data_IF_752923836701
#
_entry.id   IF_752923836701
#
_cell.length_a   1.000
_cell.length_b   1.000
_cell.length_c   1.000
_cell.angle_alpha   90.00
_cell.angle_beta   90.00
_cell.angle_gamma   90.00
#
_symmetry.space_group_name_H-M   'P 1'
#
loop_
_entity.id
_entity.type
_entity.pdbx_description
1 polymer ?
#
# COMPACT_ATOMS: atom_id res chain seq x y z
N UNK A 1 -18.19 47.43 40.12
CA UNK A 1 -17.43 46.04 39.71
C UNK A 1 -17.50 45.68 38.13
N UNK A 2 -16.88 46.31 38.10
CA UNK A 2 -16.09 45.91 36.27
C UNK A 2 -15.04 44.63 36.55
N UNK A 3 -15.92 43.60 35.44
CA UNK A 3 -15.13 42.67 35.30
C UNK A 3 -15.60 41.31 36.27
N UNK A 4 -16.55 40.47 36.13
CA UNK A 4 -17.31 39.19 35.60
C UNK A 4 -17.35 38.99 34.20
N UNK A 5 -16.17 37.72 33.76
CA UNK A 5 -16.64 37.34 31.75
C UNK A 5 -17.99 37.17 31.62
N UNK A 6 -18.56 37.54 31.06
CA UNK A 6 -19.93 36.98 30.28
C UNK A 6 -19.90 36.53 28.99
N UNK A 7 -18.60 36.15 28.61
CA UNK A 7 -19.00 34.96 27.86
C UNK A 7 -17.68 33.71 27.88
N UNK A 8 -17.65 32.84 27.67
CA UNK A 8 -16.98 31.82 27.55
C UNK A 8 -16.17 31.26 26.10
N UNK A 9 -15.34 31.93 25.52
CA UNK A 9 -14.87 31.28 24.42
C UNK A 9 -14.68 30.01 24.19
N UNK A 10 -15.95 29.31 23.66
CA UNK A 10 -15.93 27.68 23.75
C UNK A 10 -14.90 27.85 22.02
N UNK A 11 -13.66 27.11 22.04
CA UNK A 11 -13.20 27.03 21.04
C UNK A 11 -13.31 25.57 20.74
N UNK A 12 -14.20 25.46 19.95
CA UNK A 12 -14.30 23.33 19.36
C UNK A 12 -12.91 23.04 19.65
N UNK A 13 -12.81 21.63 20.12
CA UNK A 13 -11.86 21.02 19.82
C UNK A 13 -11.59 20.98 18.19
N UNK A 14 -10.38 21.29 17.59
CA UNK A 14 -10.04 20.93 16.62
C UNK A 14 -9.69 19.57 16.49
N UNK A 15 -10.06 18.73 15.35
CA UNK A 15 -10.22 17.47 14.94
C UNK A 15 -8.73 17.26 14.50
N UNK A 16 -7.74 16.77 14.92
CA UNK A 16 -6.43 16.83 13.98
C UNK A 16 -7.16 15.36 13.29
N UNK A 17 -6.13 15.22 11.91
CA UNK A 17 -6.33 13.96 10.89
C UNK A 17 -5.51 12.68 12.00
N UNK A 18 -6.49 11.78 11.28
CA UNK A 18 -5.79 10.66 12.46
C UNK A 18 -6.70 10.36 13.99
N UNK A 19 -6.96 11.64 14.55
CA UNK A 19 -7.33 11.48 15.64
C UNK A 19 -8.78 11.01 15.88
N UNK A 20 -9.16 10.14 16.74
CA UNK A 20 -10.71 9.49 17.19
C UNK A 20 -11.58 10.81 17.26
N UNK A 21 -12.64 10.61 16.34
CA UNK A 21 -13.45 11.98 16.33
C UNK A 21 -14.87 11.48 17.43
N UNK A 22 -15.21 10.35 17.82
CA UNK A 22 -15.96 10.20 19.27
C UNK A 22 -15.94 8.90 19.94
N UNK A 23 -16.75 8.85 20.79
CA UNK A 23 -16.25 7.93 22.02
C UNK A 23 -17.03 6.54 21.62
N UNK A 24 -17.32 6.25 20.15
CA UNK A 24 -17.92 5.28 19.83
C UNK A 24 -16.61 3.97 19.96
N UNK A 25 -17.29 2.75 19.99
CA UNK A 25 -16.30 1.80 20.54
C UNK A 25 -15.28 1.84 19.44
N UNK A 26 -13.89 1.71 19.88
CA UNK A 26 -12.82 2.01 19.20
C UNK A 26 -12.35 0.12 18.94
N UNK A 27 -12.17 0.26 17.61
CA UNK A 27 -11.59 -1.33 17.53
C UNK A 27 -10.69 -1.47 16.57
N UNK A 28 -9.36 -1.74 17.14
CA UNK A 28 -7.92 -2.09 16.60
C UNK A 28 -7.91 -3.78 15.83
N UNK A 29 -7.13 -3.84 14.55
CA UNK A 29 -6.89 -4.73 14.15
C UNK A 29 -6.09 -5.92 15.22
N UNK A 30 -6.56 -7.27 15.39
CA UNK A 30 -5.67 -8.03 16.18
C UNK A 30 -4.22 -8.46 16.36
N UNK A 31 -3.32 -8.36 17.20
CA UNK A 31 -1.98 -8.89 16.89
C UNK A 31 -1.84 -9.74 17.25
N UNK A 32 -0.51 -10.43 16.39
CA UNK A 32 -0.51 -12.12 16.68
C UNK A 32 1.07 -11.65 16.96
N UNK A 33 1.65 -12.77 17.44
CA UNK A 33 3.08 -12.89 18.05
C UNK A 33 4.04 -11.85 17.29
N UNK A 34 5.07 -11.09 18.27
CA UNK A 34 5.78 -10.39 17.77
C UNK A 34 5.24 -8.93 17.41
N UNK A 35 4.04 -8.64 17.20
CA UNK A 35 3.07 -7.49 16.64
C UNK A 35 3.22 -6.73 15.83
N UNK A 36 2.49 -5.80 15.28
CA UNK A 36 2.47 -5.34 14.06
C UNK A 36 3.87 -4.06 13.86
N UNK A 37 5.06 -3.96 12.68
CA UNK A 37 5.26 -2.88 13.26
C UNK A 37 5.51 -2.19 11.29
N UNK A 38 6.24 -0.63 11.57
CA UNK A 38 5.99 -0.09 10.31
C UNK A 38 7.64 -0.79 9.53
N UNK A 39 7.31 -0.35 8.24
CA UNK A 39 8.44 -1.09 7.26
C UNK A 39 8.90 -0.45 6.86
N UNK A 40 10.06 -0.14 5.97
CA UNK A 40 11.47 0.43 5.72
C UNK A 40 11.07 1.97 5.25
N UNK A 41 9.55 1.69 4.59
CA UNK A 41 9.45 2.73 3.64
C UNK A 41 8.92 4.00 4.73
N UNK A 42 8.70 3.58 6.41
CA UNK A 42 7.60 4.43 7.48
C UNK A 42 6.06 3.95 7.10
N UNK A 43 5.61 4.52 8.05
CA UNK A 43 4.03 4.53 7.70
C UNK A 43 3.27 5.94 8.02
N UNK A 44 2.56 6.31 7.06
CA UNK A 44 1.96 7.44 6.99
C UNK A 44 0.72 7.38 8.07
N UNK A 45 0.78 8.27 9.10
CA UNK A 45 -0.54 8.72 10.11
C UNK A 45 -1.82 9.15 9.30
N UNK A 46 -3.31 9.01 9.72
CA UNK A 46 -4.02 9.91 8.95
C UNK A 46 -4.03 9.03 7.59
N UNK A 47 -3.92 7.52 7.37
CA UNK A 47 -4.00 6.63 5.96
C UNK A 47 -4.25 5.56 6.11
N UNK A 48 -4.20 5.02 5.41
CA UNK A 48 -4.79 3.25 5.37
C UNK A 48 -3.35 2.83 5.07
N UNK A 49 -3.42 1.17 5.63
CA UNK A 49 -2.32 0.67 5.18
C UNK A 49 -2.88 -0.83 5.41
N UNK A 50 -1.58 -1.70 4.85
CA UNK A 50 -1.88 -3.31 4.64
C UNK A 50 -0.80 -3.78 5.41
N UNK A 51 -1.04 -4.55 6.41
CA UNK A 51 -0.42 -5.74 6.46
C UNK A 51 -0.11 -6.86 5.34
N UNK A 52 1.61 -6.53 4.93
CA UNK A 52 2.16 -7.69 4.27
C UNK A 52 2.44 -8.75 4.35
N UNK A 53 2.59 -9.48 3.43
CA UNK A 53 2.91 -10.68 3.44
C UNK A 53 3.51 -11.72 4.41
N UNK A 54 4.64 -11.06 4.85
CA UNK A 54 5.58 -11.53 6.66
C UNK A 54 4.35 -11.50 7.69
N UNK A 55 3.14 -10.99 7.43
CA UNK A 55 2.16 -10.72 8.28
C UNK A 55 2.85 -9.74 9.54
N UNK A 56 3.62 -9.24 9.52
CA UNK A 56 4.12 -8.30 10.77
C UNK A 56 4.70 -6.93 10.49
N UNK A 57 4.85 -7.27 8.78
CA UNK A 57 5.05 -5.25 8.40
C UNK A 57 4.14 -4.77 7.94
N UNK A 58 3.68 -3.45 7.88
CA UNK A 58 2.84 -2.78 7.89
C UNK A 58 3.18 -1.58 7.09
N UNK A 59 2.39 -1.54 5.76
CA UNK A 59 2.80 -0.23 4.94
C UNK A 59 1.78 0.40 4.22
N UNK A 60 1.42 1.46 3.79
CA UNK A 60 0.34 2.30 2.88
C UNK A 60 0.63 2.17 1.62
N UNK A 61 1.18 1.23 1.35
CA UNK A 61 0.93 0.76 0.00
C UNK A 61 0.49 -0.73 -0.38
N UNK A 62 -0.34 -0.93 -1.03
CA UNK A 62 -0.85 -2.28 -0.93
C UNK A 62 0.35 -3.39 -1.52
N UNK A 63 0.18 -4.55 -0.81
CA UNK A 63 0.88 -5.58 -1.25
C UNK A 63 0.78 -5.94 -2.64
N UNK A 64 0.07 -6.12 -3.72
CA UNK A 64 -0.71 -6.23 -4.93
C UNK A 64 0.23 -5.11 -5.83
N UNK A 65 0.65 -3.92 -5.34
CA UNK A 65 1.27 -2.67 -6.32
C UNK A 65 2.75 -2.79 -6.43
N UNK A 66 3.35 -4.33 -5.40
CA UNK A 66 4.90 -4.12 -5.66
C UNK A 66 4.91 -5.61 -6.07
N UNK A 67 4.98 -5.94 -6.67
CA UNK A 67 5.00 -7.78 -7.04
C UNK A 67 6.73 -8.39 -7.58
N UNK A 68 7.30 -7.39 -7.31
CA UNK A 68 8.78 -7.75 -7.38
C UNK A 68 9.82 -6.33 -8.22
N UNK A 69 10.64 -6.06 -7.94
CA UNK A 69 11.45 -5.35 -8.69
C UNK A 69 12.91 -5.19 -8.72
N UNK A 70 14.25 -4.75 -9.85
CA UNK A 70 14.94 -5.21 -9.87
C UNK A 70 15.68 -6.65 -11.05
N UNK A 71 14.26 -7.66 -10.87
CA UNK A 71 14.82 -8.58 -11.26
C UNK A 71 15.35 -8.35 -12.76
N UNK A 72 16.92 -8.97 -12.84
CA UNK A 72 17.42 -9.15 -14.71
C UNK A 72 17.86 -10.54 -14.78
N UNK A 73 17.97 -10.39 -16.06
CA UNK A 73 18.33 -12.01 -16.37
C UNK A 73 18.44 -11.77 -18.34
N UNK A 74 19.48 -12.69 -18.73
CA UNK A 74 20.54 -12.74 -19.89
C UNK A 74 20.14 -14.69 -20.74
N UNK A 75 19.57 -14.02 -21.83
CA UNK A 75 19.23 -15.64 -22.56
C UNK A 75 20.97 -16.30 -23.28
N UNK A 76 20.77 -16.97 -23.63
CA UNK A 76 22.18 -17.77 -24.08
C UNK A 76 21.53 -18.14 -25.32
N UNK A 77 22.40 -18.50 -26.38
CA UNK A 77 21.65 -19.36 -27.75
C UNK A 77 22.36 -20.43 -27.70
N UNK A 78 22.30 -21.67 -27.66
CA UNK A 78 22.88 -22.77 -28.86
C UNK A 78 21.96 -23.18 -30.19
N UNK A 79 22.80 -23.25 -31.14
CA UNK A 79 22.33 -23.61 -32.29
C UNK A 79 21.44 -23.09 -33.00
N UNK A 80 21.29 -21.61 -32.67
CA UNK A 80 20.20 -20.87 -33.35
C UNK A 80 18.67 -21.18 -32.64
N UNK A 81 18.65 -21.26 -31.12
CA UNK A 81 17.51 -21.54 -30.23
C UNK A 81 18.50 -21.16 -28.71
N UNK A 82 16.93 -20.55 -27.80
CA UNK A 82 17.20 -20.20 -26.50
C UNK A 82 17.61 -21.59 -25.85
N UNK A 83 19.00 -21.72 -25.41
CA UNK A 83 19.35 -22.73 -24.42
C UNK A 83 19.41 -22.66 -22.91
N UNK A 84 19.57 -21.77 -22.58
CA UNK A 84 19.36 -21.53 -21.03
C UNK A 84 19.50 -19.31 -21.21
N UNK A 85 18.60 -19.22 -19.77
CA UNK A 85 18.20 -17.91 -19.19
C UNK A 85 18.88 -17.93 -18.00
N UNK A 86 20.03 -17.16 -17.71
CA UNK A 86 20.65 -16.54 -16.65
C UNK A 86 20.28 -15.65 -15.63
N UNK A 87 19.56 -15.80 -14.45
CA UNK A 87 19.18 -14.73 -13.34
C UNK A 87 20.40 -13.78 -13.55
N UNK A 88 20.92 -12.86 -13.72
CA UNK A 88 22.17 -11.69 -13.36
C UNK A 88 21.60 -10.90 -12.01
N UNK A 89 20.46 -10.63 -11.91
CA UNK A 89 20.00 -10.11 -10.20
C UNK A 89 18.13 -10.69 -10.21
N UNK A 90 17.94 -11.23 -9.01
CA UNK A 90 17.29 -11.58 -8.77
C UNK A 90 15.77 -11.14 -8.12
N UNK A 91 16.41 -9.34 -8.10
CA UNK A 91 15.74 -8.41 -7.43
C UNK A 91 14.88 -8.95 -5.52
N UNK A 92 13.84 -7.93 -5.61
CA UNK A 92 13.24 -8.65 -3.90
C UNK A 92 11.71 -7.58 -4.64
N UNK A 93 11.14 -8.72 -3.59
CA UNK A 93 9.60 -8.54 -3.34
C UNK A 93 9.08 -9.31 -4.23
N UNK A 94 9.51 -10.04 -5.08
CA UNK A 94 8.57 -11.40 -6.05
C UNK A 94 7.50 -12.04 -5.07
N UNK A 95 6.02 -12.05 -4.76
CA UNK A 95 5.49 -12.71 -4.03
C UNK A 95 4.63 -13.84 -5.08
N UNK A 96 5.32 -13.23 -6.54
CA UNK A 96 4.56 -14.38 -7.22
C UNK A 96 5.64 -14.90 -8.77
N UNK A 97 5.62 -15.58 -9.00
CA UNK A 97 6.41 -15.43 -10.55
C UNK A 97 6.25 -14.31 -11.30
N UNK A 98 7.18 -13.66 -12.08
CA UNK A 98 7.07 -12.74 -13.12
C UNK A 98 6.98 -13.70 -14.27
N UNK A 99 5.96 -12.87 -14.97
CA UNK A 99 5.85 -13.38 -16.71
C UNK A 99 7.31 -13.11 -17.37
N UNK A 100 7.47 -13.86 -17.78
CA UNK A 100 9.32 -14.42 -19.09
C UNK A 100 8.91 -13.89 -20.20
N UNK A 101 9.12 -12.46 -20.79
CA UNK A 101 8.74 -12.15 -22.14
C UNK A 101 10.32 -12.38 -22.39
N UNK A 102 10.46 -12.85 -23.97
CA UNK A 102 11.76 -12.72 -24.77
C UNK A 102 11.16 -11.99 -26.30
N UNK A 103 11.76 -11.31 -26.34
CA UNK A 103 11.62 -10.79 -27.89
C UNK A 103 12.56 -10.10 -28.26
N UNK A 104 12.72 -9.65 -29.68
CA UNK A 104 13.82 -9.69 -30.67
C UNK A 104 14.35 -10.63 -31.03
N UNK A 105 16.14 -10.65 -31.75
CA UNK A 105 16.99 -11.72 -32.05
C UNK A 105 16.75 -12.68 -33.12
N UNK A 106 15.66 -12.18 -33.92
CA UNK A 106 15.17 -12.99 -35.19
C UNK A 106 15.17 -13.74 -35.21
N UNK A 107 14.28 -14.63 -34.06
CA UNK A 107 13.61 -15.95 -33.72
C UNK A 107 12.26 -15.89 -33.70
N UNK A 108 11.61 -16.77 -33.34
CA UNK A 108 10.01 -17.43 -32.66
C UNK A 108 9.79 -18.23 -31.88
N UNK A 109 8.80 -18.47 -31.27
CA UNK A 109 8.65 -19.51 -30.41
C UNK A 109 9.61 -19.79 -29.28
N UNK A 110 10.67 -18.31 -28.50
CA UNK A 110 11.04 -19.49 -27.68
C UNK A 110 9.88 -18.97 -26.15
N UNK A 111 9.80 -20.01 -25.67
CA UNK A 111 9.58 -20.19 -24.10
C UNK A 111 9.95 -20.33 -22.54
N UNK A 112 9.54 -19.32 -21.50
CA UNK A 112 10.01 -19.86 -20.32
C UNK A 112 9.61 -19.23 -19.37
N UNK A 113 9.72 -19.66 -18.20
CA UNK A 113 8.85 -19.92 -16.95
C UNK A 113 9.72 -19.52 -15.30
N UNK A 114 9.72 -18.31 -14.96
CA UNK A 114 10.28 -18.18 -13.89
C UNK A 114 10.06 -18.99 -12.23
N UNK A 115 11.05 -18.86 -11.55
CA UNK A 115 10.71 -19.12 -9.67
C UNK A 115 11.60 -18.42 -8.99
N UNK A 116 10.05 -18.56 -8.16
CA UNK A 116 10.56 -17.05 -7.01
C UNK A 116 10.70 -17.99 -5.86
N UNK A 117 11.80 -18.05 -4.63
CA UNK A 117 11.81 -18.13 -3.55
C UNK A 117 12.88 -16.73 -2.53
N UNK A 118 11.96 -17.23 -1.41
CA UNK A 118 11.41 -15.72 -0.64
C UNK A 118 12.23 -14.64 -1.46
N UNK A 119 10.89 -14.31 -1.97
CA UNK A 119 10.72 -12.91 -2.42
C UNK A 119 11.89 -12.31 -3.88
N UNK A 120 12.32 -13.60 -4.26
CA UNK A 120 13.93 -13.29 -4.93
C UNK A 120 13.08 -14.23 -6.05
N UNK A 121 13.62 -13.91 -7.51
CA UNK A 121 13.55 -14.81 -8.92
C UNK A 121 15.34 -15.68 -8.81
N UNK A 122 14.65 -16.81 -8.55
CA UNK A 122 16.22 -17.71 -8.19
C UNK A 122 16.17 -18.72 -9.82
N UNK A 123 15.53 -18.87 -10.30
CA UNK A 123 15.64 -19.44 -11.60
C UNK A 123 14.91 -19.01 -12.76
N UNK A 124 15.06 -19.20 -13.83
CA UNK A 124 14.34 -19.17 -15.06
C UNK A 124 14.54 -19.99 -16.10
N UNK A 125 13.28 -20.98 -15.48
CA UNK A 125 13.62 -22.40 -16.96
C UNK A 125 13.05 -22.22 -18.46
N UNK A 126 13.74 -22.36 -18.93
CA UNK A 126 12.74 -22.44 -20.58
C UNK A 126 12.18 -23.97 -20.89
N UNK A 127 11.16 -22.91 -21.38
CA UNK A 127 9.99 -24.33 -21.77
C UNK A 127 10.28 -24.40 -23.33
N UNK A 128 10.48 -23.61 -23.99
CA UNK A 128 10.43 -24.18 -25.53
C UNK A 128 12.19 -23.04 -26.06
N UNK A 129 13.52 -23.65 -26.60
CA UNK A 129 14.08 -22.92 -27.08
C UNK A 129 13.77 -21.99 -28.47
N UNK A 130 12.26 -22.17 -28.39
CA UNK A 130 11.91 -21.44 -29.85
C UNK A 130 13.20 -21.63 -31.11
N UNK A 131 13.24 -21.14 -32.49
CA UNK A 131 14.24 -21.41 -33.58
C UNK A 131 14.34 -20.01 -34.29
N UNK A 132 14.97 -19.94 -35.06
CA UNK A 132 15.74 -19.18 -36.08
C UNK A 132 16.14 -18.05 -35.49
N UNK A 133 16.72 -17.98 -34.46
CA UNK A 133 17.53 -17.01 -33.42
C UNK A 133 18.98 -16.61 -33.82
N UNK A 134 19.15 -15.71 -34.52
CA UNK A 134 20.10 -15.02 -35.21
C UNK A 134 21.46 -14.32 -33.80
N UNK A 135 20.78 -13.80 -32.82
CA UNK A 135 20.45 -13.12 -31.86
C UNK A 135 20.28 -13.46 -30.78
N UNK A 136 20.91 -13.22 -29.31
CA UNK A 136 20.05 -13.54 -28.01
C UNK A 136 19.28 -12.16 -27.78
N UNK A 137 17.64 -13.41 -27.75
CA UNK A 137 16.46 -12.27 -27.30
C UNK A 137 16.71 -11.78 -25.87
N UNK A 138 16.13 -10.25 -25.77
CA UNK A 138 15.99 -9.42 -24.90
C UNK A 138 15.05 -10.03 -23.86
N UNK A 139 15.47 -10.30 -22.58
CA UNK A 139 14.37 -11.07 -21.18
C UNK A 139 13.98 -10.24 -21.11
N UNK A 140 12.26 -9.77 -20.77
CA UNK A 140 11.70 -8.90 -19.42
C UNK A 140 11.30 -9.80 -19.13
N UNK A 141 11.49 -9.28 -17.44
CA UNK A 141 10.30 -10.41 -16.60
C UNK A 141 9.50 -9.27 -15.52
N UNK A 142 8.68 -9.49 -16.34
CA UNK A 142 7.14 -8.60 -15.56
C UNK A 142 6.50 -9.24 -14.65
N UNK A 143 6.61 -7.98 -13.64
CA UNK A 143 5.92 -8.51 -12.28
C UNK A 143 4.39 -9.27 -12.34
N UNK A 144 4.07 -10.22 -11.67
CA UNK A 144 2.43 -10.49 -11.86
C UNK A 144 1.85 -9.68 -10.74
N UNK A 145 0.89 -9.11 -11.22
CA UNK A 145 -0.14 -8.19 -10.77
C UNK A 145 -1.45 -8.98 -9.97
N UNK A 146 -1.49 -9.21 -8.28
CA UNK A 146 -2.26 -9.77 -7.80
C UNK A 146 -3.76 -8.18 -7.64
N UNK A 147 -4.74 -8.97 -7.72
CA UNK A 147 -5.70 -8.23 -7.55
C UNK A 147 -5.77 -7.59 -6.10
N UNK A 148 -6.26 -5.94 -6.29
CA UNK A 148 -5.70 -5.56 -5.07
C UNK A 148 -6.63 -5.81 -4.12
N UNK A 149 -6.05 -5.53 -2.63
CA UNK A 149 -6.97 -6.06 -1.71
C UNK A 149 -7.22 -5.00 -0.39
N UNK A 150 -8.00 -5.07 0.12
CA UNK A 150 -8.86 -4.07 1.18
C UNK A 150 -7.86 -4.24 1.75
N UNK A 151 -7.79 -2.56 2.18
CA UNK A 151 -6.86 -2.18 3.59
C UNK A 151 -7.32 -2.64 5.03
N UNK A 152 -5.91 -3.39 5.47
CA UNK A 152 -6.25 -3.65 6.94
C UNK A 152 -6.51 -3.10 7.77
N UNK A 153 -6.97 -1.80 7.96
CA UNK A 153 -7.11 -0.79 8.74
C UNK A 153 -6.58 0.74 8.11
N UNK A 154 -7.10 1.46 9.45
CA UNK A 154 -6.33 2.91 9.09
C UNK A 154 -5.90 3.41 10.10
N UNK A 155 -4.53 4.25 9.97
CA UNK A 155 -3.61 4.25 10.88
C UNK A 155 -3.79 5.64 11.96
N UNK A 156 -4.27 5.60 12.93
CA UNK A 156 -4.96 6.40 14.20
C UNK A 156 -3.43 7.40 14.57
N UNK A 157 -4.08 8.16 15.44
CA UNK A 157 -2.75 9.61 15.90
C UNK A 157 -3.14 8.50 17.43
N UNK A 158 -2.30 7.68 17.96
CA UNK A 158 -2.27 7.12 19.47
C UNK A 158 -1.38 7.41 20.47
N UNK A 159 -0.48 8.41 19.89
CA UNK A 159 0.94 9.11 20.32
C UNK A 159 2.08 7.95 20.02
N UNK A 160 1.85 7.98 19.01
CA UNK A 160 2.96 6.87 18.35
C UNK A 160 4.32 8.23 17.61
N UNK A 161 3.90 9.43 17.53
CA UNK A 161 4.76 10.43 16.99
C UNK A 161 5.78 10.74 17.68
N UNK A 162 6.93 10.35 16.84
CA UNK A 162 8.31 10.57 17.21
C UNK A 162 9.07 11.35 16.35
N UNK A 163 8.74 12.53 16.93
CA UNK A 163 10.29 13.53 16.32
C UNK A 163 11.74 13.07 16.65
N UNK A 164 12.12 12.39 15.25
CA UNK A 164 13.81 11.83 15.51
C UNK A 164 14.86 12.45 15.42
N UNK A 165 14.65 13.95 14.41
CA UNK A 165 15.48 14.98 13.52
C UNK A 165 15.54 15.89 14.51
N UNK A 166 16.88 16.33 14.83
CA UNK A 166 17.09 17.97 15.34
C UNK A 166 16.08 18.85 14.54
N UNK A 167 15.56 19.50 15.62
CA UNK A 167 14.48 20.89 15.28
C UNK A 167 13.48 20.49 14.55
N UNK A 168 13.01 19.49 14.35
CA UNK A 168 11.94 18.74 13.71
C UNK A 168 10.61 18.73 14.41
N UNK A 169 9.81 20.09 14.04
CA UNK A 169 8.63 20.62 14.78
C UNK A 169 7.67 19.46 14.89
N UNK A 170 7.29 18.85 13.70
CA UNK A 170 6.08 17.87 13.52
C UNK A 170 6.38 16.55 12.69
N UNK A 171 5.85 15.40 13.47
CA UNK A 171 6.18 14.36 11.99
C UNK A 171 4.34 13.20 12.20
N UNK A 172 3.84 13.38 10.92
CA UNK A 172 2.81 12.37 10.57
C UNK A 172 3.52 11.37 9.97
N UNK A 173 4.17 10.53 10.53
CA UNK A 173 5.14 9.54 10.31
C UNK A 173 5.38 8.60 11.14
N UNK A 174 5.20 7.23 11.06
CA UNK A 174 5.90 6.10 12.21
C UNK A 174 6.88 5.91 11.67
N UNK A 175 8.47 6.30 12.21
CA UNK A 175 9.41 5.56 11.73
C UNK A 175 9.47 3.71 11.60
N UNK A 176 10.41 3.75 10.32
CA UNK A 176 10.62 2.05 10.16
C UNK A 176 10.81 1.22 11.23
N UNK A 177 10.58 0.65 11.96
CA UNK A 177 10.62 -0.85 12.81
C UNK A 177 9.92 -0.52 14.60
N UNK A 178 9.31 0.61 14.48
CA UNK A 178 8.43 1.16 15.09
C UNK A 178 6.95 0.45 15.26
N UNK A 179 6.28 0.12 16.61
CA UNK A 179 5.25 -0.94 16.68
C UNK A 179 3.79 0.22 15.85
N UNK A 180 2.95 -0.25 15.20
CA UNK A 180 1.62 0.52 14.20
C UNK A 180 0.81 -0.70 15.37
N UNK A 181 -0.24 0.28 15.42
CA UNK A 181 -1.95 -0.01 15.53
C UNK A 181 -2.77 0.57 14.30
N UNK A 182 -3.74 -0.37 14.08
CA UNK A 182 -4.48 -0.31 12.90
C UNK A 182 -5.90 -0.47 13.84
N UNK A 183 -6.48 0.58 12.91
CA UNK A 183 -7.79 0.58 13.50
C UNK A 183 -8.77 0.08 12.49
N UNK A 184 -9.77 -0.90 12.75
CA UNK A 184 -10.50 -1.81 12.42
C UNK A 184 -11.74 -0.90 11.95
N UNK A 185 -12.57 -0.09 13.25
CA UNK A 185 -13.72 0.50 13.25
C UNK A 185 -13.29 1.83 14.18
N UNK A 186 -14.64 2.39 13.91
CA UNK A 186 -14.88 3.55 15.35
C UNK A 186 -15.22 4.55 13.98
N UNK A 187 -14.87 5.76 15.16
CA UNK A 187 -15.17 6.51 14.13
C UNK A 187 -13.73 7.41 13.76
N UNK A 188 -13.19 8.13 13.04
CA UNK A 188 -11.86 8.79 12.56
C UNK A 188 -11.84 9.74 12.13
N UNK A 189 -10.77 11.10 12.16
CA UNK A 189 -10.89 12.45 11.53
C UNK A 189 -9.87 12.16 10.34
N UNK A 190 -10.04 12.52 9.21
CA UNK A 190 -8.71 12.13 7.85
C UNK A 190 -9.03 13.69 6.92
N UNK A 191 -8.58 13.37 5.92
CA UNK A 191 -8.35 14.24 5.05
C UNK A 191 -8.42 13.14 3.72
N UNK A 192 -9.70 14.52 2.76
CA UNK A 192 -9.96 13.97 1.67
C UNK A 192 -9.30 14.41 0.39
N UNK A 193 -8.68 13.53 -0.65
CA UNK A 193 -8.36 14.11 -2.06
C UNK A 193 -9.95 15.37 -2.83
N UNK A 194 -11.15 14.41 -2.53
CA UNK A 194 -12.29 14.88 -3.17
C UNK A 194 -13.20 15.64 -2.19
N UNK A 195 -14.12 16.18 -2.61
CA UNK A 195 -14.94 16.51 -2.10
C UNK A 195 -15.81 15.58 -1.63
N UNK A 196 -16.29 15.17 0.05
CA UNK A 196 -16.77 14.53 0.35
C UNK A 196 -18.25 15.14 0.69
N UNK A 197 -19.24 13.68 0.71
CA UNK A 197 -20.65 14.22 1.27
C UNK A 197 -20.82 12.92 1.97
N UNK A 198 -21.91 13.18 3.01
CA UNK A 198 -22.05 12.22 3.98
C UNK A 198 -22.89 10.51 3.65
N UNK A 199 -22.37 9.79 4.16
CA UNK A 199 -22.84 8.30 3.30
C UNK A 199 -21.94 7.98 1.84
N UNK A 200 -21.39 8.92 1.44
CA UNK A 200 -20.05 8.51 0.40
C UNK A 200 -19.35 6.90 1.00
N UNK A 201 -18.91 6.10 0.30
CA UNK A 201 -17.65 5.23 0.39
C UNK A 201 -16.44 5.77 0.50
N UNK A 202 -15.51 5.22 1.60
CA UNK A 202 -14.31 6.12 1.37
C UNK A 202 -13.44 4.92 0.27
N UNK A 203 -12.26 5.42 -0.15
CA UNK A 203 -11.54 4.77 -1.00
C UNK A 203 -10.26 4.98 -0.59
N UNK A 204 -9.31 4.06 -0.56
CA UNK A 204 -7.80 3.86 -0.62
C UNK A 204 -7.06 3.86 -1.26
N UNK A 205 -6.60 4.88 -1.41
CA UNK A 205 -4.90 4.57 -2.87
C UNK A 205 -3.97 3.17 -2.29
N UNK A 206 -3.89 3.16 -3.45
CA UNK A 206 -2.65 1.40 -3.23
C UNK A 206 -1.34 2.11 -3.36
N UNK A 207 -1.21 3.54 -3.49
CA UNK A 207 0.19 3.65 -3.58
C UNK A 207 0.75 4.09 -2.15
N UNK A 208 -0.27 5.34 -1.29
CA UNK A 208 0.10 6.29 -0.04
C UNK A 208 -1.21 5.89 0.92
N UNK A 209 -1.86 4.88 0.67
CA UNK A 209 -3.06 4.89 2.00
C UNK A 209 -3.98 5.87 1.72
N UNK A 210 -3.68 7.15 0.97
CA UNK A 210 -4.85 8.35 0.83
C UNK A 210 -5.78 8.54 0.51
N UNK A 211 -6.85 8.94 0.75
CA UNK A 211 -7.92 8.74 1.01
C UNK A 211 -8.92 9.58 -0.18
N UNK A 212 -9.82 9.01 -1.28
CA UNK A 212 -10.55 9.69 -1.25
C UNK A 212 -12.55 8.70 -1.18
N UNK A 213 -13.27 10.50 -1.61
CA UNK A 213 -14.50 9.66 -1.57
C UNK A 213 -15.62 9.91 -2.88
N UNK A 214 -16.00 8.74 -2.79
CA UNK A 214 -17.32 8.69 -4.59
C UNK A 214 -18.38 7.95 -4.08
N UNK A 215 -19.58 7.77 -4.34
CA UNK A 215 -20.80 6.61 -4.62
C UNK A 215 -20.16 4.98 -4.44
N UNK A 216 -20.98 4.51 -3.77
CA UNK A 216 -20.85 2.75 -3.98
C UNK A 216 -20.57 2.34 -5.25
N UNK A 217 -19.81 1.47 -5.11
CA UNK A 217 -19.77 0.53 -6.07
C UNK A 217 -18.79 1.24 -7.47
N UNK A 218 -18.38 2.69 -7.29
CA UNK A 218 -17.38 2.90 -8.42
C UNK A 218 -15.79 2.69 -8.74
N UNK A 219 -15.84 2.15 -9.80
CA UNK A 219 -14.26 1.87 -10.03
C UNK A 219 -13.26 3.26 -9.85
N UNK A 220 -12.31 3.14 -9.44
CA UNK A 220 -11.78 4.06 -9.50
C UNK A 220 -9.81 3.30 -10.12
N UNK A 221 -9.24 4.13 -10.81
CA UNK A 221 -7.64 3.40 -10.91
C UNK A 221 -6.62 3.83 -9.72
N UNK A 222 -5.93 3.01 -9.30
CA UNK A 222 -5.01 3.21 -8.00
C UNK A 222 -5.93 3.22 -6.81
N UNK A 223 -7.38 3.05 -6.74
CA UNK A 223 -7.67 2.98 -5.88
C UNK A 223 -8.88 2.11 -5.32
N UNK A 224 -9.32 1.37 -4.09
CA UNK A 224 -10.08 0.43 -3.59
C UNK A 224 -10.87 0.81 -2.82
N UNK A 225 -12.69 0.57 -2.94
CA UNK A 225 -13.40 0.76 -2.05
C UNK A 225 -13.28 0.03 -0.68
N UNK A 226 -13.72 0.62 0.56
CA UNK A 226 -13.27 0.30 1.40
C UNK A 226 -14.53 0.11 2.15
N UNK A 227 -14.78 -0.12 3.68
CA UNK A 227 -15.70 -0.28 4.53
C UNK A 227 -16.55 0.35 5.03
N UNK A 228 -15.38 1.87 5.37
CA UNK A 228 -15.67 2.86 5.71
C UNK A 228 -16.59 4.19 4.77
N UNK A 229 -17.46 4.74 5.80
CA UNK A 229 -18.43 5.59 5.03
C UNK A 229 -17.85 7.23 5.90
N UNK A 230 -18.43 8.08 4.93
CA UNK A 230 -18.47 9.65 5.20
C UNK A 230 -19.46 9.86 6.56
N UNK A 231 -18.83 9.89 7.79
CA UNK A 231 -20.08 10.69 8.71
C UNK A 231 -20.29 12.19 8.63
N UNK A 232 -18.99 12.96 8.21
CA UNK A 232 -18.72 14.32 8.26
C UNK A 232 -18.32 14.67 7.32
N UNK A 233 -19.13 15.41 6.39
CA UNK A 233 -18.87 16.30 4.97
C UNK A 233 -18.10 17.54 5.16
N UNK A 234 -17.27 17.41 4.23
CA UNK A 234 -16.15 18.38 3.93
C UNK A 234 -15.99 18.79 2.60
N UNK A 235 -15.53 19.45 1.98
CA UNK A 235 -14.36 20.02 0.79
C UNK A 235 -13.47 19.15 0.57
N UNK A 236 -12.91 19.07 -0.13
CA UNK A 236 -11.45 18.79 -0.35
C UNK A 236 -10.34 19.31 0.30
N UNK A 237 -9.22 18.37 1.05
CA UNK A 237 -8.45 19.46 1.34
C UNK A 237 -8.73 19.49 3.21
N UNK A 238 -10.02 19.68 3.30
CA UNK A 238 -10.62 20.05 4.95
C UNK A 238 -10.89 18.55 5.36
N UNK A 239 -10.84 18.88 7.11
CA UNK A 239 -11.12 17.66 7.87
C UNK A 239 -12.41 16.93 7.52
N UNK A 240 -12.46 15.45 6.64
CA UNK A 240 -13.69 14.56 7.36
C UNK A 240 -13.41 13.90 8.48
N UNK A 241 -14.99 13.26 8.91
CA UNK A 241 -14.87 12.32 10.11
C UNK A 241 -15.43 10.90 8.83
N UNK A 242 -15.42 9.76 9.36
CA UNK A 242 -15.36 8.33 8.37
C UNK A 242 -15.42 7.36 9.58
N UNK A 243 -16.15 6.86 9.32
CA UNK A 243 -16.53 5.58 10.59
C UNK A 243 -17.24 4.13 9.46
N UNK A 244 -16.30 3.45 10.47
CA UNK A 244 -16.95 1.69 10.35
C UNK A 244 -17.41 1.07 11.05
N UNK A 245 -18.55 0.54 11.17
CA UNK A 245 -19.46 0.14 12.00
C UNK A 245 -21.09 -0.45 11.51
N UNK A 246 -21.55 -1.50 12.06
CA UNK A 246 -22.58 -1.93 11.87
C UNK A 246 -23.59 -0.92 11.65
N UNK A 247 -24.35 -0.45 10.02
CA UNK A 247 -25.94 0.14 10.31
C UNK A 247 -26.72 -0.84 10.28
#
# INVERSE_FOLDING_TARGET
MTGFPSSVNYNWPVGNPGDWASTNPRRSTLTWPLGLRAGAAAVAIAAFAWIQPDGVTVLNSDPTSGGGSGASATATLTAEAVSSIAVTVGGTGYLLPPTVSLSGGGGTGATATATVVNGIVTEINVTNGGSGYTSAPAVTLTPATIAPSIPDGFVPREQQGLTTQYLQEATMTIPPGFMVTLADGGDLFCVSATDAARGQKVYASLTDGSIQTNASGQTISGYIETDWLVSLAAPAGDIIAITKGVV
#
